data_IF_970635787819
#
_entry.id   IF_970635787819
#
_cell.length_a   1.000
_cell.length_b   1.000
_cell.length_c   1.000
_cell.angle_alpha   90.00
_cell.angle_beta   90.00
_cell.angle_gamma   90.00
#
_symmetry.space_group_name_H-M   'P 1'
#
loop_
_entity.id
_entity.type
_entity.pdbx_description
1 polymer ?
#
# COMPACT_ATOMS: atom_id res chain seq x y z
N UNK A 1 31.68 -7.09 -26.85
CA UNK A 1 31.49 -6.13 -25.02
C UNK A 1 29.85 -6.06 -24.67
N UNK A 2 28.92 -6.35 -24.50
CA UNK A 2 27.19 -6.55 -24.09
C UNK A 2 27.42 -6.12 -22.76
N UNK A 3 27.71 -5.02 -22.74
CA UNK A 3 27.39 -3.82 -21.05
C UNK A 3 26.09 -3.99 -21.13
N UNK A 4 25.29 -5.26 -20.42
CA UNK A 4 23.78 -4.63 -20.36
C UNK A 4 24.17 -4.78 -18.30
N UNK A 5 23.37 -3.58 -17.65
CA UNK A 5 23.45 -3.32 -16.64
C UNK A 5 22.51 -4.48 -16.11
N UNK A 6 22.91 -5.63 -15.52
CA UNK A 6 21.84 -7.03 -14.90
C UNK A 6 20.92 -6.10 -13.97
N UNK A 7 20.10 -5.83 -14.22
CA UNK A 7 18.83 -5.42 -13.21
C UNK A 7 18.50 -6.08 -12.46
N UNK A 8 18.34 -5.97 -10.84
CA UNK A 8 18.39 -6.38 -9.48
C UNK A 8 16.73 -6.91 -9.59
N UNK A 9 16.49 -7.96 -9.41
CA UNK A 9 15.03 -8.67 -9.10
C UNK A 9 14.97 -8.92 -7.86
N UNK A 10 14.11 -8.66 -7.43
CA UNK A 10 14.00 -9.26 -5.30
C UNK A 10 12.26 -9.85 -5.23
N UNK A 11 11.78 -10.80 -4.80
CA UNK A 11 10.86 -11.18 -4.38
C UNK A 11 10.95 -11.07 -2.62
N UNK A 12 9.98 -10.79 -1.93
CA UNK A 12 10.10 -10.27 -0.54
C UNK A 12 8.83 -10.56 0.11
N UNK A 13 8.23 -11.56 1.07
CA UNK A 13 6.91 -11.75 2.39
C UNK A 13 7.05 -10.00 2.35
N UNK A 14 5.70 -9.50 2.80
CA UNK A 14 5.40 -8.13 3.13
C UNK A 14 3.78 -8.95 4.82
N UNK A 15 4.17 -8.05 6.09
CA UNK A 15 3.60 -8.01 6.94
C UNK A 15 2.93 -6.73 7.46
N UNK A 16 2.69 -6.41 8.61
CA UNK A 16 2.20 -5.25 8.80
C UNK A 16 0.82 -5.16 9.21
N UNK A 17 0.63 -3.34 9.13
CA UNK A 17 -0.90 -3.05 9.75
C UNK A 17 -1.66 -2.00 8.57
N UNK A 18 -2.90 -2.08 8.21
CA UNK A 18 -3.59 -0.91 7.77
C UNK A 18 -4.67 -0.51 8.90
N UNK A 19 -4.87 0.66 9.10
CA UNK A 19 -5.61 1.34 9.87
C UNK A 19 -6.28 2.43 8.78
N UNK A 20 -7.59 1.91 8.79
CA UNK A 20 -8.43 3.13 7.96
C UNK A 20 -8.66 4.48 9.30
N UNK A 21 -8.45 5.83 9.47
CA UNK A 21 -7.92 6.64 10.32
C UNK A 21 -9.50 7.55 9.98
N UNK A 22 -10.20 7.97 8.91
CA UNK A 22 -11.14 8.67 8.54
C UNK A 22 -12.08 7.91 7.42
N UNK A 23 -13.14 8.40 7.63
CA UNK A 23 -14.03 8.15 6.31
C UNK A 23 -14.86 9.41 6.53
N UNK A 24 -15.35 9.61 4.76
CA UNK A 24 -15.85 10.83 4.71
C UNK A 24 -16.61 10.73 3.30
N UNK A 25 -17.77 10.71 2.97
CA UNK A 25 -18.51 10.39 1.68
C UNK A 25 -17.67 8.97 1.50
N UNK A 26 -17.19 9.31 -0.16
CA UNK A 26 -16.26 8.46 -0.45
C UNK A 26 -15.05 8.53 -0.50
N UNK A 27 -14.12 9.44 0.39
CA UNK A 27 -12.76 9.56 1.05
C UNK A 27 -12.70 8.53 1.93
N UNK A 28 -11.61 8.14 2.43
CA UNK A 28 -11.00 6.85 3.32
C UNK A 28 -9.20 7.58 3.58
N UNK A 29 -8.88 8.19 5.19
CA UNK A 29 -7.76 8.06 4.78
C UNK A 29 -7.31 6.64 5.92
N UNK A 30 -5.56 6.24 5.37
CA UNK A 30 -5.58 4.85 5.69
C UNK A 30 -3.97 5.61 6.26
N UNK A 31 -3.54 4.52 7.41
CA UNK A 31 -2.49 4.79 7.91
C UNK A 31 -1.75 2.88 7.34
N UNK A 32 -0.55 3.27 6.62
CA UNK A 32 -0.29 1.61 5.85
C UNK A 32 1.16 1.63 6.64
N UNK A 33 1.38 0.97 7.16
CA UNK A 33 2.68 0.20 8.08
C UNK A 33 3.18 -1.48 7.72
N UNK A 34 4.13 -1.37 6.97
CA UNK A 34 4.21 -2.69 6.16
C UNK A 34 5.60 -3.00 6.28
N UNK A 35 6.15 -3.98 6.42
CA UNK A 35 7.81 -4.40 6.53
C UNK A 35 7.60 -6.15 6.21
N UNK A 36 9.28 -6.15 5.14
CA UNK A 36 9.50 -7.55 4.64
C UNK A 36 9.20 -8.84 5.98
N UNK A 37 8.45 -9.28 5.57
CA UNK A 37 8.07 -10.92 6.50
C UNK A 37 9.51 -11.97 6.47
N UNK A 38 9.90 -11.63 5.49
CA UNK A 38 11.13 -12.75 4.79
C UNK A 38 12.52 -12.11 5.07
N UNK A 39 13.55 -13.20 4.84
CA UNK A 39 14.59 -12.84 4.35
C UNK A 39 14.93 -11.68 2.91
N UNK A 40 14.42 -10.68 3.25
CA UNK A 40 15.02 -9.71 1.80
C UNK A 40 16.58 -9.29 1.88
N UNK A 41 16.85 -9.40 0.86
CA UNK A 41 18.64 -8.42 0.73
C UNK A 41 18.95 -7.45 1.92
N UNK A 42 18.24 -6.85 2.14
CA UNK A 42 18.01 -6.01 2.52
C UNK A 42 17.21 -5.64 3.78
N UNK A 43 16.69 -4.83 4.43
CA UNK A 43 15.52 -4.22 5.56
C UNK A 43 14.27 -3.61 3.99
N UNK A 44 13.33 -3.75 4.06
CA UNK A 44 12.02 -3.82 3.06
C UNK A 44 10.92 -2.81 3.69
N UNK A 45 10.33 -1.86 3.66
CA UNK A 45 9.54 -1.25 4.63
C UNK A 45 8.83 0.18 4.05
N UNK A 46 7.22 -0.30 4.19
CA UNK A 46 6.31 1.17 3.75
C UNK A 46 5.42 1.74 4.92
N UNK A 47 5.76 3.11 5.52
CA UNK A 47 5.45 3.59 6.39
C UNK A 47 4.81 4.99 5.99
N UNK A 48 3.69 5.25 5.53
CA UNK A 48 2.83 5.85 5.30
C UNK A 48 0.98 6.71 5.60
N UNK A 49 0.87 8.13 5.48
CA UNK A 49 -0.82 8.39 5.78
C UNK A 49 -1.08 8.86 4.40
N UNK A 50 -1.76 8.24 3.89
CA UNK A 50 -3.12 8.32 2.12
C UNK A 50 -4.03 8.44 2.63
N UNK A 51 -4.60 8.78 1.74
CA UNK A 51 -5.94 9.44 0.75
C UNK A 51 -6.84 8.67 0.13
N UNK A 52 -7.47 7.30 -0.07
CA UNK A 52 -8.13 7.26 -1.54
C UNK A 52 -9.42 7.55 -1.19
N UNK A 53 -10.09 6.99 -2.47
CA UNK A 53 -11.51 6.81 -2.61
C UNK A 53 -12.06 5.47 -2.76
N UNK A 54 -13.13 5.22 -2.57
CA UNK A 54 -13.80 4.32 -2.26
C UNK A 54 -15.46 4.38 -3.36
N UNK A 55 -15.43 3.70 -4.20
CA UNK A 55 -16.53 3.66 -4.53
C UNK A 55 -17.93 3.12 -3.94
N UNK A 56 -18.97 2.78 -4.50
CA UNK A 56 -20.41 2.51 -3.86
C UNK A 56 -20.44 0.78 -4.47
N UNK A 57 -19.12 0.20 -5.12
CA UNK A 57 -19.46 -1.27 -5.33
C UNK A 57 -18.10 -1.71 -4.41
N UNK A 58 -17.61 -0.70 -3.49
CA UNK A 58 -16.37 -1.11 -2.32
C UNK A 58 -14.90 -0.83 -3.20
N UNK A 59 -14.71 -0.71 -3.97
CA UNK A 59 -13.66 -0.60 -4.66
C UNK A 59 -12.80 0.73 -3.88
N UNK A 60 -11.42 0.21 -3.84
CA UNK A 60 -10.72 1.56 -3.26
C UNK A 60 -9.41 1.70 -4.20
N UNK A 61 -9.22 3.02 -4.89
CA UNK A 61 -8.11 3.28 -4.87
C UNK A 61 -7.79 4.44 -4.60
N UNK A 62 -6.27 4.55 -4.53
CA UNK A 62 -5.18 5.32 -3.70
C UNK A 62 -4.32 5.72 -4.99
N UNK A 63 -4.62 6.83 -5.91
CA UNK A 63 -3.67 7.56 -6.91
C UNK A 63 -2.16 7.65 -6.59
N UNK A 64 -1.47 7.96 -5.41
CA UNK A 64 -0.48 8.23 -5.37
C UNK A 64 -0.20 8.00 -3.93
N UNK A 65 0.54 7.27 -3.24
CA UNK A 65 1.42 7.08 -2.05
C UNK A 65 2.90 6.47 -2.29
N UNK A 66 3.54 7.16 -1.44
CA UNK A 66 5.25 6.95 -1.14
C UNK A 66 5.40 4.83 -1.50
N UNK A 67 6.54 5.07 -2.09
CA UNK A 67 7.18 3.66 -2.29
C UNK A 67 7.99 2.97 -0.81
N UNK A 68 7.89 3.90 0.06
CA UNK A 68 8.96 3.94 0.92
C UNK A 68 10.33 3.50 0.59
N UNK A 69 10.77 2.21 0.88
CA UNK A 69 11.64 1.31 0.60
C UNK A 69 11.64 0.00 0.17
N UNK A 70 9.85 -0.35 -0.17
CA UNK A 70 9.71 -1.01 -0.94
C UNK A 70 10.60 -1.18 -2.15
N UNK A 71 10.69 0.00 -3.48
CA UNK A 71 11.25 0.31 -4.46
C UNK A 71 11.69 0.92 -4.20
N UNK A 72 13.18 0.39 -5.11
CA UNK A 72 14.12 1.55 -4.84
C UNK A 72 14.53 2.77 -5.46
N UNK A 73 15.28 3.75 -4.80
CA UNK A 73 15.11 4.92 -5.59
C UNK A 73 16.03 5.24 -6.48
N UNK A 74 15.76 5.54 -7.99
CA UNK A 74 14.83 6.71 -7.99
C UNK A 74 12.83 6.03 -8.44
N UNK A 75 12.35 6.16 -7.67
CA UNK A 75 10.93 6.03 -7.86
C UNK A 75 9.83 6.94 -7.67
N UNK A 76 8.69 6.57 -8.07
CA UNK A 76 7.79 8.04 -8.77
C UNK A 76 6.23 7.38 -7.31
N UNK A 77 6.30 6.61 -6.57
CA UNK A 77 5.98 6.15 -5.65
C UNK A 77 5.09 5.21 -6.40
N UNK A 78 3.57 4.95 -5.22
CA UNK A 78 2.88 3.80 -5.92
C UNK A 78 1.47 3.88 -6.05
N UNK A 79 0.73 3.22 -7.44
CA UNK A 79 -0.67 3.27 -6.88
C UNK A 79 -1.36 2.03 -6.31
N UNK A 80 -2.74 2.20 -5.27
CA UNK A 80 -2.98 1.22 -5.01
C UNK A 80 -4.72 0.96 -5.61
N UNK A 81 -4.84 0.18 -5.93
CA UNK A 81 -5.87 -0.50 -5.85
C UNK A 81 -6.40 -1.29 -4.65
N UNK A 82 -7.79 -1.52 -5.20
CA UNK A 82 -8.14 -2.79 -3.92
C UNK A 82 -10.05 -2.90 -3.90
N UNK A 83 -10.27 -3.78 -2.66
CA UNK A 83 -11.55 -4.16 -3.08
C UNK A 83 -11.87 -4.73 -1.45
N UNK A 84 -12.95 -4.12 -0.99
CA UNK A 84 -13.45 -4.77 0.81
C UNK A 84 -14.05 -6.19 -0.02
N UNK A 85 -13.88 -7.18 0.74
CA UNK A 85 -14.99 -8.33 0.53
C UNK A 85 -16.38 -8.14 0.88
N UNK A 86 -17.20 -9.05 0.20
CA UNK A 86 -18.29 -8.91 0.77
C UNK A 86 -18.43 -9.84 2.16
N UNK A 87 -19.53 -8.79 2.75
CA UNK A 87 -19.45 -8.59 4.30
C UNK A 87 -18.47 -7.89 4.90
N UNK A 88 -17.06 -7.14 4.16
CA UNK A 88 -16.07 -6.33 4.47
C UNK A 88 -15.62 -6.10 5.43
N UNK A 89 -15.41 -7.70 6.11
CA UNK A 89 -14.15 -8.55 6.88
C UNK A 89 -12.93 -8.57 5.99
N UNK A 90 -12.78 -8.69 4.80
CA UNK A 90 -11.12 -8.49 4.08
C UNK A 90 -11.08 -7.78 3.28
N UNK A 91 -9.92 -7.01 3.39
CA UNK A 91 -9.55 -6.12 2.24
C UNK A 91 -8.28 -6.41 1.47
N UNK A 92 -8.36 -6.93 0.29
CA UNK A 92 -7.53 -7.06 -0.97
C UNK A 92 -6.95 -5.64 -1.35
N UNK A 93 -5.51 -5.75 -1.45
CA UNK A 93 -4.51 -4.63 -1.82
C UNK A 93 -3.75 -5.17 -3.34
N UNK A 94 -3.46 -4.51 -4.19
CA UNK A 94 -2.85 -4.43 -5.15
C UNK A 94 -2.24 -3.01 -5.48
N UNK A 95 -0.38 -3.18 -5.22
CA UNK A 95 0.43 -2.28 -5.63
C UNK A 95 0.91 -2.15 -6.40
N UNK A 96 0.96 -0.77 -7.31
CA UNK A 96 1.57 -0.90 -8.78
C UNK A 96 2.57 0.37 -8.12
N UNK A 97 3.70 0.10 -9.19
CA UNK A 97 4.45 1.47 -9.21
C UNK A 97 4.07 2.28 -10.34
N UNK A 98 4.65 3.75 -10.11
CA UNK A 98 4.33 4.93 -10.73
C UNK A 98 4.89 5.05 -12.16
N UNK A 99 4.89 5.24 -13.19
CA UNK A 99 5.92 5.60 -14.25
C UNK A 99 7.17 6.37 -13.51
N UNK A 100 8.29 6.08 -13.76
CA UNK A 100 9.46 6.96 -13.51
C UNK A 100 10.21 7.12 -14.77
N UNK A 101 10.75 8.22 -14.41
CA UNK A 101 11.23 9.62 -15.59
C UNK A 101 12.94 8.80 -16.23
N UNK A 102 13.09 7.77 -15.00
CA UNK A 102 14.39 7.13 -15.06
C UNK A 102 14.37 5.79 -16.19
N UNK A 103 15.35 5.89 -17.19
CA UNK A 103 15.27 4.76 -18.14
C UNK A 103 15.58 3.19 -17.61
N UNK A 104 16.39 3.49 -16.70
CA UNK A 104 16.83 2.40 -15.76
C UNK A 104 15.72 1.30 -14.97
N UNK A 105 14.27 1.64 -15.37
CA UNK A 105 12.54 1.36 -14.82
C UNK A 105 13.17 0.75 -13.15
N UNK A 106 12.71 1.50 -12.56
CA UNK A 106 12.58 1.05 -11.28
C UNK A 106 11.17 0.67 -10.95
N UNK A 107 10.51 -0.39 -10.77
CA UNK A 107 9.34 -1.39 -11.06
C UNK A 107 9.08 -1.86 -9.67
N UNK A 108 7.95 -2.02 -8.79
CA UNK A 108 7.54 -3.31 -8.37
C UNK A 108 6.15 -3.76 -8.45
N UNK A 109 5.62 -4.72 -7.83
CA UNK A 109 4.31 -4.86 -8.08
C UNK A 109 4.48 -6.23 -6.89
N UNK A 110 3.04 -6.09 -6.39
CA UNK A 110 2.88 -6.73 -5.12
C UNK A 110 1.22 -7.03 -4.43
N UNK A 111 0.76 -7.78 -3.76
CA UNK A 111 -0.40 -8.04 -3.34
C UNK A 111 -0.62 -7.77 -2.09
N UNK A 112 -1.40 -7.19 -1.22
CA UNK A 112 -1.52 -7.54 0.08
C UNK A 112 -3.17 -7.87 0.79
N UNK A 113 -3.54 -9.12 1.59
CA UNK A 113 -4.38 -9.44 2.16
C UNK A 113 -4.70 -8.72 4.01
N UNK A 114 -5.71 -7.94 3.68
CA UNK A 114 -5.90 -8.00 5.43
C UNK A 114 -7.26 -8.20 5.73
N UNK A 115 -7.45 -8.71 6.98
CA UNK A 115 -8.37 -9.09 7.58
C UNK A 115 -8.75 -7.68 8.72
N UNK A 116 -10.00 -7.84 9.42
CA UNK A 116 -10.23 -7.07 10.25
C UNK A 116 -9.91 -7.10 11.66
N UNK A 117 -9.08 -6.71 12.47
CA UNK A 117 -8.69 -7.91 13.68
C UNK A 117 -9.51 -6.02 14.46
N UNK A 118 -10.58 -6.48 14.94
CA UNK A 118 -11.50 -5.75 15.60
C UNK A 118 -12.00 -4.55 15.20
N UNK A 119 -13.60 -3.85 15.78
CA UNK A 119 -13.63 -2.74 15.81
C UNK A 119 -13.34 -1.95 16.65
N UNK A 120 -12.83 -1.03 16.28
CA UNK A 120 -12.27 0.58 17.25
C UNK A 120 -13.70 1.17 17.37
N UNK A 121 -14.40 1.13 18.23
CA UNK A 121 -15.67 2.25 17.79
C UNK A 121 -14.97 3.28 18.44
N UNK A 122 -15.05 4.38 17.86
CA UNK A 122 -14.95 5.84 18.07
C UNK A 122 -15.53 6.29 19.35
N UNK A 123 -14.95 6.31 20.66
CA UNK A 123 -15.65 6.79 21.56
C UNK A 123 -16.32 7.73 21.76
N UNK A 124 -17.67 8.08 22.21
CA UNK A 124 -18.63 8.92 22.15
C UNK A 124 -17.81 10.13 22.49
N UNK A 125 -18.15 11.14 21.63
CA UNK A 125 -18.17 12.79 21.93
C UNK A 125 -18.58 12.69 23.14
N UNK A 126 -17.98 13.21 24.36
CA UNK A 126 -18.05 13.73 26.06
C UNK A 126 -19.23 15.23 25.15
N UNK A 127 -20.41 14.94 25.47
CA UNK A 127 -20.92 16.28 25.64
C UNK A 127 -20.95 16.82 26.89
N UNK A 128 -20.15 18.43 26.55
CA UNK A 128 -21.00 19.28 27.60
C UNK A 128 -21.19 20.80 26.74
#
# INVERSE_FOLDING_TARGET
MSGGFAGTTEQFGLTGNLRVLVREGNLATFFISVFNSDSAKKPRSLDDFTTGVIDTDGHLTINKLTAGSLVDTPNSGLKVSGAFSSGGSKLSLIFNSLPSMVADGYQGEGTLEAELVGLVSASKTPSR
#
